data_IF_030029584903
#
_entry.id   IF_030029584903
#
_cell.length_a   1.000
_cell.length_b   1.000
_cell.length_c   1.000
_cell.angle_alpha   90.00
_cell.angle_beta   90.00
_cell.angle_gamma   90.00
#
_symmetry.space_group_name_H-M   'P 1'
#
loop_
_entity.id
_entity.type
_entity.pdbx_description
1 polymer ?
#
# COMPACT_ATOMS: atom_id res chain seq x y z
N UNK A 1 -11.57 -5.94 16.17
CA UNK A 1 -10.79 -5.36 17.36
C UNK A 1 -9.72 -4.42 17.65
N UNK A 2 -9.16 -4.37 18.42
CA UNK A 2 -8.71 -2.68 19.13
C UNK A 2 -8.01 -2.80 17.83
N UNK A 3 -7.63 -1.71 18.10
CA UNK A 3 -6.16 -0.49 17.24
C UNK A 3 -5.01 -1.24 17.44
N UNK A 4 -5.12 -1.12 18.68
CA UNK A 4 -3.58 -1.45 18.85
C UNK A 4 -2.92 -2.97 18.73
N UNK A 5 -4.06 -3.71 19.13
CA UNK A 5 -3.91 -5.83 18.45
C UNK A 5 -4.27 -5.37 16.83
N UNK A 6 -4.92 -4.74 16.24
CA UNK A 6 -4.75 -4.70 14.74
C UNK A 6 -3.26 -4.49 14.45
N UNK A 7 -2.40 -2.95 14.70
CA UNK A 7 -1.15 -2.80 14.00
C UNK A 7 -0.04 -4.08 14.93
N UNK A 8 0.14 -4.43 15.96
CA UNK A 8 0.92 -5.80 16.38
C UNK A 8 0.82 -6.28 15.87
N UNK A 9 -0.14 -7.22 15.78
CA UNK A 9 -0.65 -8.49 14.77
C UNK A 9 -0.31 -8.62 13.14
N UNK A 10 -0.59 -7.10 12.98
CA UNK A 10 -0.95 -7.67 11.65
C UNK A 10 0.33 -7.74 10.72
N UNK A 11 0.40 -8.84 9.98
CA UNK A 11 1.78 -9.11 8.86
C UNK A 11 1.01 -9.17 7.35
N UNK A 12 2.36 -8.94 7.03
CA UNK A 12 2.19 -8.78 5.20
C UNK A 12 2.45 -10.82 4.92
N UNK A 13 1.53 -11.18 3.61
CA UNK A 13 1.36 -12.13 3.21
C UNK A 13 1.40 -11.67 1.53
N UNK A 14 1.96 -13.05 1.00
CA UNK A 14 1.92 -13.05 -0.29
C UNK A 14 0.92 -14.26 -1.42
N UNK A 15 0.44 -15.09 -0.61
CA UNK A 15 -0.46 -16.09 -1.14
C UNK A 15 -1.48 -15.99 -0.37
N UNK A 16 -2.91 -15.78 -1.72
CA UNK A 16 -4.05 -15.47 -1.40
C UNK A 16 -5.30 -16.37 -1.82
N UNK A 17 -6.07 -16.88 -1.34
CA UNK A 17 -7.27 -17.06 -2.07
C UNK A 17 -7.62 -16.94 -2.71
N UNK A 18 -8.87 -17.27 -3.82
CA UNK A 18 -9.52 -17.00 -4.81
C UNK A 18 -10.83 -16.52 -4.22
N UNK A 19 -11.01 -16.24 -3.23
CA UNK A 19 -12.39 -15.74 -2.60
C UNK A 19 -12.25 -13.88 -2.97
N UNK A 20 -13.41 -13.65 -3.69
CA UNK A 20 -13.62 -12.19 -4.00
C UNK A 20 -14.04 -11.50 -2.69
N UNK A 21 -13.04 -10.36 -3.14
CA UNK A 21 -13.47 -9.16 -1.97
C UNK A 21 -14.57 -8.54 -2.16
N UNK A 22 -15.85 -8.59 -1.21
CA UNK A 22 -17.21 -7.60 -1.23
C UNK A 22 -16.81 -5.93 -0.97
N UNK A 23 -17.23 -5.77 -1.66
CA UNK A 23 -17.29 -3.71 -2.20
C UNK A 23 -17.54 -3.21 -1.20
N UNK A 24 -18.47 -4.03 0.35
CA UNK A 24 -18.11 -3.11 1.07
C UNK A 24 -16.98 -3.27 1.80
N UNK A 25 -16.30 -4.37 2.29
CA UNK A 25 -14.99 -4.29 2.83
C UNK A 25 -14.00 -3.60 2.29
N UNK A 26 -13.59 -3.57 0.77
CA UNK A 26 -12.79 -3.13 0.04
C UNK A 26 -13.30 -1.60 0.35
N UNK A 27 -14.48 -1.19 0.48
CA UNK A 27 -14.91 0.51 0.73
C UNK A 27 -14.13 1.07 2.21
N UNK A 28 -14.58 -0.07 2.96
CA UNK A 28 -13.83 0.52 4.51
C UNK A 28 -12.35 0.61 4.63
N UNK A 29 -11.76 -0.81 3.78
CA UNK A 29 -10.30 -0.12 3.58
C UNK A 29 -9.86 0.71 3.24
N UNK A 30 -10.70 1.39 1.89
CA UNK A 30 -10.53 2.70 0.78
C UNK A 30 -10.66 3.65 1.89
N UNK A 31 -11.48 3.39 2.48
CA UNK A 31 -12.11 4.53 3.32
C UNK A 31 -11.11 4.85 4.76
N UNK A 32 -9.80 3.77 5.13
CA UNK A 32 -8.90 4.17 6.06
C UNK A 32 -8.00 4.88 5.45
N UNK A 33 -7.39 4.43 4.46
CA UNK A 33 -6.63 5.49 3.48
C UNK A 33 -7.32 6.65 3.48
N UNK A 34 -8.26 7.31 2.83
CA UNK A 34 -8.67 8.36 2.89
C UNK A 34 -8.20 9.06 3.79
N UNK A 35 -8.74 8.64 5.13
CA UNK A 35 -8.81 9.56 6.15
C UNK A 35 -7.37 9.73 7.09
N UNK A 36 -5.88 9.02 6.38
CA UNK A 36 -5.06 9.63 6.36
C UNK A 36 -4.71 11.13 6.17
N UNK A 37 -4.27 11.99 7.14
CA UNK A 37 -4.15 13.22 7.40
C UNK A 37 -2.28 13.51 6.51
N UNK A 38 -2.77 14.77 5.93
CA UNK A 38 -1.65 15.34 4.97
C UNK A 38 -1.43 16.99 5.58
N UNK A 39 0.08 17.09 4.86
CA UNK A 39 0.47 18.31 5.69
C UNK A 39 -0.75 19.32 4.92
N UNK A 40 -1.07 20.59 5.64
CA UNK A 40 -1.77 21.83 6.00
C UNK A 40 -3.63 20.91 5.27
N UNK A 41 -3.66 19.38 5.01
CA UNK A 41 -4.56 19.00 4.63
C UNK A 41 -5.14 19.30 3.27
N UNK A 42 -3.71 19.08 2.55
CA UNK A 42 -3.53 19.45 0.61
C UNK A 42 -4.33 18.02 0.69
N UNK A 43 -4.44 17.14 1.14
CA UNK A 43 -5.09 15.80 0.53
C UNK A 43 -4.12 15.30 -0.93
N UNK A 44 -3.08 15.02 -1.09
CA UNK A 44 -1.96 14.97 -2.15
C UNK A 44 -2.16 13.40 -2.76
N UNK A 45 -3.10 12.70 -2.05
CA UNK A 45 -3.13 11.03 -2.30
C UNK A 45 -4.04 11.12 -3.05
N UNK A 46 -4.00 9.95 -4.30
CA UNK A 46 -5.01 9.68 -4.76
C UNK A 46 -4.85 7.58 -4.56
N UNK A 47 -6.06 6.89 -5.39
CA UNK A 47 -6.34 5.17 -5.14
C UNK A 47 -6.58 5.28 -6.34
N UNK A 48 -5.73 3.81 -7.13
CA UNK A 48 -6.62 3.23 -8.13
C UNK A 48 -6.60 1.73 -7.53
N UNK A 49 -7.68 1.50 -8.15
CA UNK A 49 -7.93 0.43 -7.14
C UNK A 49 -8.60 -0.51 -9.27
N UNK A 50 -7.59 -1.90 -8.78
CA UNK A 50 -7.47 -2.73 -9.84
C UNK A 50 -7.90 -4.40 -9.65
N UNK A 51 -9.09 -4.28 -9.81
CA UNK A 51 -9.82 -5.51 -9.83
C UNK A 51 -9.98 -6.61 -10.84
N UNK A 52 -9.32 -6.67 -12.14
CA UNK A 52 -9.28 -7.06 -12.97
C UNK A 52 -7.81 -7.54 -13.27
N UNK A 53 -7.69 -9.14 -13.19
CA UNK A 53 -6.65 -10.07 -12.86
C UNK A 53 -5.65 -9.53 -13.98
N UNK A 54 -6.12 -9.45 -15.01
CA UNK A 54 -5.16 -9.56 -16.54
C UNK A 54 -4.70 -7.92 -16.45
N UNK A 55 -5.34 -7.12 -15.67
CA UNK A 55 -4.56 -5.77 -15.74
C UNK A 55 -3.56 -6.22 -14.26
N UNK A 56 -3.86 -6.66 -13.55
CA UNK A 56 -3.16 -6.95 -12.18
C UNK A 56 -1.30 -7.42 -12.83
N UNK A 57 -1.56 -8.24 -13.71
CA UNK A 57 -0.29 -9.26 -14.10
C UNK A 57 0.30 -7.57 -14.87
N UNK A 58 -0.32 -7.08 -15.51
CA UNK A 58 0.15 -6.06 -16.52
C UNK A 58 1.18 -4.71 -15.69
N UNK A 59 -0.08 -4.63 -14.48
CA UNK A 59 0.76 -3.55 -13.82
C UNK A 59 1.84 -4.03 -12.78
N UNK A 60 1.77 -5.22 -12.91
CA UNK A 60 2.90 -5.86 -12.33
C UNK A 60 4.62 -5.99 -12.61
N UNK A 61 4.42 -5.72 -14.22
CA UNK A 61 5.29 -6.10 -14.48
C UNK A 61 6.34 -4.15 -14.63
N UNK A 62 5.59 -3.38 -14.23
CA UNK A 62 6.62 -2.47 -13.80
C UNK A 62 7.29 -2.13 -12.36
N UNK A 63 7.22 -3.50 -11.37
CA UNK A 63 8.09 -3.47 -10.48
C UNK A 63 8.62 -5.00 -10.55
N UNK A 64 9.86 -4.93 -9.69
CA UNK A 64 10.64 -5.97 -9.84
C UNK A 64 10.19 -6.87 -8.44
N UNK A 65 9.61 -6.89 -7.33
CA UNK A 65 9.57 -7.41 -6.69
C UNK A 65 7.46 -7.41 -6.58
N UNK A 66 7.28 -8.14 -7.57
CA UNK A 66 5.37 -7.70 -7.79
C UNK A 66 4.57 -9.07 -7.66
N UNK A 67 5.40 -10.08 -7.25
CA UNK A 67 4.98 -11.47 -7.51
C UNK A 67 3.23 -11.67 -6.22
N UNK A 68 2.89 -10.95 -5.35
CA UNK A 68 2.14 -10.84 -4.23
C UNK A 68 0.82 -10.01 -5.12
N UNK A 69 1.30 -9.24 -6.65
CA UNK A 69 0.40 -9.05 -7.00
C UNK A 69 -0.52 -9.66 -8.18
N UNK A 70 0.18 -10.50 -8.37
CA UNK A 70 0.16 -12.02 -9.70
C UNK A 70 -0.65 -12.82 -8.68
N UNK A 71 -0.67 -12.53 -7.64
CA UNK A 71 -2.17 -13.44 -6.68
C UNK A 71 -3.13 -13.03 -6.13
N UNK A 72 -3.05 -11.90 -5.68
CA UNK A 72 -3.77 -10.99 -5.27
C UNK A 72 -5.24 -10.63 -6.05
N UNK A 73 -6.36 -10.62 -5.46
CA UNK A 73 -7.77 -10.64 -5.44
C UNK A 73 -7.67 -9.07 -5.83
N UNK A 74 -6.98 -7.84 -5.35
CA UNK A 74 -7.36 -6.44 -5.28
C UNK A 74 -5.75 -5.86 -5.55
N UNK A 75 -5.25 -5.29 -6.32
CA UNK A 75 -4.08 -4.21 -6.53
C UNK A 75 -5.18 -3.16 -5.77
N UNK A 76 -4.07 -2.25 -5.10
CA UNK A 76 -4.51 -0.86 -4.72
C UNK A 76 -3.46 0.38 -4.55
N UNK A 77 -3.22 0.78 -5.73
CA UNK A 77 -2.20 1.73 -6.60
C UNK A 77 -2.09 3.00 -5.23
N UNK A 78 -1.30 3.72 -4.82
CA UNK A 78 -1.58 4.40 -3.82
C UNK A 78 -0.45 5.76 -4.53
N UNK A 79 -0.98 6.47 -5.10
CA UNK A 79 -0.32 7.20 -6.13
C UNK A 79 -0.31 9.17 -5.31
N UNK A 80 1.04 9.22 -5.64
CA UNK A 80 1.09 11.20 -5.03
C UNK A 80 1.10 11.81 -6.02
N UNK A 81 0.65 13.01 -5.86
CA UNK A 81 0.60 14.15 -6.67
C UNK A 81 2.20 14.76 -6.57
N UNK A 82 2.63 15.76 -7.49
CA UNK A 82 4.07 16.36 -7.36
C UNK A 82 4.21 16.96 -6.41
N UNK A 83 3.75 17.67 -5.27
CA UNK A 83 3.56 18.18 -4.28
C UNK A 83 3.35 17.19 -2.97
N UNK A 84 2.80 16.19 -3.25
CA UNK A 84 2.65 15.23 -2.31
C UNK A 84 4.03 14.34 -1.63
N UNK A 85 3.94 13.84 -0.38
CA UNK A 85 5.28 13.02 0.54
C UNK A 85 5.18 11.51 0.50
N UNK A 86 6.04 10.78 0.19
CA UNK A 86 5.91 9.65 0.80
C UNK A 86 5.47 9.06 1.86
N UNK A 87 5.61 10.02 2.82
CA UNK A 87 5.62 9.99 4.53
C UNK A 87 4.00 9.83 4.34
N UNK A 88 3.16 10.86 3.13
CA UNK A 88 1.51 10.77 3.73
C UNK A 88 1.18 9.47 2.82
N UNK A 89 1.87 9.02 1.73
CA UNK A 89 1.33 7.90 0.91
C UNK A 89 1.24 6.72 1.88
N UNK A 90 2.51 6.85 2.84
CA UNK A 90 3.12 5.63 3.62
C UNK A 90 1.63 5.73 4.94
N UNK A 91 1.38 7.00 5.23
CA UNK A 91 0.57 6.94 6.50
C UNK A 91 -1.10 6.15 5.60
N UNK A 92 -1.59 6.49 4.67
CA UNK A 92 -2.71 5.83 4.08
C UNK A 92 -2.47 4.59 3.94
N UNK A 93 -1.38 4.06 3.20
CA UNK A 93 -1.04 2.50 2.74
C UNK A 93 -1.06 2.00 4.35
N UNK A 94 -0.60 2.27 5.36
CA UNK A 94 -0.42 1.84 6.43
C UNK A 94 -1.76 1.80 7.22
N UNK A 95 -2.78 3.19 6.93
CA UNK A 95 -4.04 3.18 7.66
C UNK A 95 -4.70 1.55 6.90
N UNK A 96 -4.86 1.31 5.42
CA UNK A 96 -5.42 0.84 4.55
C UNK A 96 -4.94 -0.85 5.17
N UNK A 97 -3.78 -0.97 5.19
CA UNK A 97 -3.19 -2.48 5.64
C UNK A 97 -4.06 -3.02 7.10
N UNK A 98 -4.23 -2.28 7.95
CA UNK A 98 -4.51 -2.46 9.37
C UNK A 98 -5.77 -2.33 9.26
N UNK A 99 -7.12 -1.74 8.59
CA UNK A 99 -8.15 -1.76 8.39
C UNK A 99 -8.44 -3.35 7.53
N UNK A 100 -7.96 -3.62 6.38
CA UNK A 100 -7.95 -5.19 6.10
C UNK A 100 -7.26 -6.07 6.93
N UNK A 101 -6.72 -6.05 7.93
CA UNK A 101 -6.03 -6.76 8.55
C UNK A 101 -7.48 -7.36 10.00
N UNK A 102 -7.95 -5.96 10.03
CA UNK A 102 -9.05 -5.94 11.00
C UNK A 102 -10.15 -6.88 10.53
N UNK A 103 -10.45 -6.97 9.47
CA UNK A 103 -11.80 -7.72 8.71
C UNK A 103 -11.24 -8.29 7.66
N UNK A 104 -9.83 -9.22 8.38
CA UNK A 104 -9.60 -10.71 8.04
C UNK A 104 -8.62 -11.03 6.60
N UNK A 105 -8.74 -9.73 5.82
CA UNK A 105 -7.74 -9.58 4.50
C UNK A 105 -6.67 -9.34 5.16
N UNK A 106 -5.29 -9.94 4.09
CA UNK A 106 -3.95 -9.45 4.21
C UNK A 106 -3.46 -9.08 3.52
N UNK A 107 -2.22 -8.12 3.47
CA UNK A 107 -1.66 -7.52 2.24
C UNK A 107 -0.75 -7.46 2.35
N UNK A 108 0.07 -6.86 1.01
CA UNK A 108 1.73 -7.01 0.98
C UNK A 108 1.63 -5.70 -0.05
N UNK A 109 3.02 -4.64 0.66
CA UNK A 109 3.18 -3.50 -0.41
C UNK A 109 4.23 -4.11 -1.28
N UNK A 110 3.95 -4.01 -2.48
CA UNK A 110 4.85 -4.14 -3.60
C UNK A 110 5.49 -2.41 -4.03
N UNK A 111 6.90 -2.46 -4.55
CA UNK A 111 7.55 -1.24 -4.58
C UNK A 111 7.01 -1.16 -6.46
N UNK A 112 7.16 0.38 -6.78
CA UNK A 112 7.09 0.26 -8.57
C UNK A 112 9.15 0.73 -8.35
N UNK A 113 9.10 0.26 -10.03
CA UNK A 113 10.67 -0.03 -10.15
C UNK A 113 10.69 1.32 -11.34
N UNK A 114 9.34 1.09 -12.37
CA UNK A 114 9.69 1.66 -13.74
C UNK A 114 8.32 2.63 -13.57
N UNK A 115 8.66 3.90 -13.29
CA UNK A 115 7.62 4.49 -13.33
C UNK A 115 6.99 5.38 -14.13
N UNK A 116 7.81 5.41 -15.21
CA UNK A 116 6.95 5.94 -16.72
C UNK A 116 5.99 4.37 -16.84
N UNK A 117 6.45 3.26 -16.58
CA UNK A 117 5.29 2.02 -17.33
C UNK A 117 4.28 2.52 -16.78
N UNK A 118 3.87 2.80 -14.62
CA UNK A 118 2.98 2.72 -13.88
C UNK A 118 2.18 3.62 -14.56
N UNK A 119 2.92 4.67 -14.99
CA UNK A 119 1.93 5.79 -14.96
C UNK A 119 1.63 6.10 -16.35
N UNK A 120 1.72 5.11 -17.40
CA UNK A 120 1.56 5.17 -18.70
C UNK A 120 0.02 3.77 -18.35
N UNK A 121 0.55 2.67 -17.72
CA UNK A 121 -0.64 1.38 -17.22
C UNK A 121 -1.48 2.25 -16.49
N UNK A 122 -1.51 3.04 -15.79
CA UNK A 122 -2.51 3.33 -14.55
C UNK A 122 -2.95 4.42 -15.01
N UNK A 123 -2.72 5.39 -16.28
CA UNK A 123 -3.02 6.00 -17.17
C UNK A 123 -3.02 7.84 -16.19
N UNK A 124 -2.02 8.26 -15.03
CA UNK A 124 -1.95 8.94 -14.50
C UNK A 124 -1.81 10.47 -15.02
N UNK A 125 -2.22 11.73 -14.45
CA UNK A 125 -2.18 12.74 -14.88
C UNK A 125 -0.67 13.05 -15.39
N UNK A 126 -0.09 13.29 -16.48
CA UNK A 126 1.28 13.73 -17.16
C UNK A 126 1.35 14.83 -16.26
N UNK A 127 0.60 16.07 -16.74
CA UNK A 127 0.83 17.51 -16.62
C UNK A 127 0.63 18.36 -15.59
N UNK A 128 1.39 17.91 -14.33
CA UNK A 128 1.06 18.30 -12.96
C UNK A 128 2.17 18.89 -12.55
N UNK A 129 2.99 19.45 -12.24
CA UNK A 129 4.45 20.51 -11.85
C UNK A 129 4.02 20.56 -10.83
N UNK A 130 4.75 20.23 -9.75
CA UNK A 130 4.95 21.11 -8.61
C UNK A 130 6.38 22.16 -8.45
N UNK A 131 6.18 23.61 -8.93
CA UNK A 131 7.27 24.14 -8.91
C UNK A 131 8.30 24.46 -7.80
N UNK A 132 7.78 24.06 -6.66
CA UNK A 132 8.41 23.85 -5.58
C UNK A 132 9.63 22.64 -5.05
N UNK A 133 9.26 21.74 -5.28
CA UNK A 133 10.17 20.47 -5.40
C UNK A 133 10.86 20.38 -6.81
N UNK A 134 10.45 20.72 -8.20
CA UNK A 134 10.45 20.36 -9.39
C UNK A 134 10.17 19.34 -9.94
N UNK A 135 9.18 18.38 -8.72
CA UNK A 135 8.42 16.91 -9.70
C UNK A 135 7.20 17.27 -10.59
N UNK A 136 7.67 16.43 -11.53
CA UNK A 136 6.36 16.34 -12.72
C UNK A 136 5.52 15.25 -12.72
N UNK A 137 4.40 15.03 -13.24
CA UNK A 137 3.42 14.30 -12.80
C UNK A 137 2.97 13.38 -11.63
N UNK A 138 1.93 13.29 -11.28
CA UNK A 138 1.81 12.06 -10.54
C UNK A 138 2.48 10.57 -10.88
N UNK A 139 3.10 10.15 -9.03
CA UNK A 139 3.67 8.80 -8.89
C UNK A 139 3.43 7.80 -8.55
N UNK A 140 3.60 6.22 -8.57
CA UNK A 140 2.99 5.55 -7.51
C UNK A 140 3.97 5.19 -6.42
N UNK A 141 3.64 5.76 -5.53
CA UNK A 141 4.56 5.30 -4.46
C UNK A 141 4.79 3.70 -3.72
N UNK A 142 3.59 3.53 -3.83
CA UNK A 142 3.33 1.77 -3.84
C UNK A 142 2.25 1.18 -4.07
N UNK A 143 2.48 -0.38 -4.27
CA UNK A 143 0.67 -0.97 -4.81
C UNK A 143 0.60 -1.91 -3.68
N UNK A 144 -0.73 -2.27 -3.18
CA UNK A 144 -0.70 -2.96 -2.25
C UNK A 144 -1.49 -4.39 -2.47
N UNK A 145 -1.04 -5.49 -2.49
CA UNK A 145 -1.88 -6.15 -2.80
C UNK A 145 -2.76 -6.97 -2.17
N UNK A 146 -3.83 -7.61 -2.28
CA UNK A 146 -4.83 -7.60 -1.24
C UNK A 146 -5.78 -8.54 -1.31
N UNK A 147 -6.02 -9.44 0.01
CA UNK A 147 -6.60 -10.14 -0.53
C UNK A 147 -7.03 -11.47 0.49
N UNK A 148 -7.75 -12.77 0.92
CA UNK A 148 -7.63 -13.17 1.82
C UNK A 148 -6.57 -14.23 2.19
N UNK A 149 -6.44 -14.33 3.23
CA UNK A 149 -4.86 -15.05 3.23
C UNK A 149 -4.90 -16.88 2.95
N UNK A 150 -4.11 -17.29 2.87
CA UNK A 150 -4.44 -18.63 2.47
C UNK A 150 -3.81 -19.42 3.67
N UNK A 151 -4.82 -19.84 4.36
CA UNK A 151 -4.49 -20.54 5.73
C UNK A 151 -3.31 -22.03 5.61
N UNK A 152 -3.14 -22.60 4.62
CA UNK A 152 -1.82 -23.37 4.51
C UNK A 152 -0.38 -22.77 4.31
N UNK A 153 -0.30 -21.57 4.27
CA UNK A 153 0.88 -20.65 3.93
C UNK A 153 1.35 -19.90 4.90
N UNK A 154 2.32 -19.83 5.40
CA UNK A 154 2.59 -19.28 6.63
C UNK A 154 2.57 -17.56 6.16
N UNK A 155 2.27 -17.05 7.00
CA UNK A 155 2.37 -15.61 7.06
C UNK A 155 3.72 -15.04 7.40
N UNK A 156 4.72 -14.62 6.71
CA UNK A 156 6.11 -14.01 6.74
C UNK A 156 7.16 -15.07 7.61
N UNK A 157 8.14 -15.27 6.77
CA UNK A 157 9.17 -16.24 7.62
C UNK A 157 9.82 -14.65 8.30
N UNK A 158 9.20 -14.85 9.70
CA UNK A 158 9.43 -13.75 11.23
C UNK A 158 10.75 -13.55 11.26
N UNK A 159 11.39 -12.98 10.63
CA UNK A 159 12.40 -12.39 11.65
C UNK A 159 11.58 -11.52 13.26
N UNK A 160 12.58 -11.90 13.90
CA UNK A 160 12.33 -11.56 15.22
C UNK A 160 12.50 -9.80 14.90
N UNK A 161 11.82 -8.81 15.39
CA UNK A 161 11.86 -7.44 15.69
C UNK A 161 12.87 -7.23 16.67
N UNK A 162 13.69 -6.22 15.82
CA UNK A 162 15.21 -5.97 17.57
C UNK A 162 14.34 -5.52 18.30
N UNK A 163 14.89 -6.13 19.58
CA UNK A 163 14.48 -5.83 20.86
C UNK A 163 14.08 -4.25 21.33
N UNK A 164 13.34 -3.95 22.35
CA UNK A 164 12.68 -2.12 22.44
C UNK A 164 14.13 -1.50 23.10
N UNK A 165 14.80 -1.95 23.44
CA UNK A 165 15.99 -1.07 24.16
C UNK A 165 16.85 -0.92 22.75
N UNK A 166 17.24 -1.78 21.89
CA UNK A 166 17.92 -1.57 20.66
C UNK A 166 17.18 -0.44 19.49
N UNK A 167 15.96 -0.38 19.80
CA UNK A 167 15.30 0.37 18.92
C UNK A 167 15.11 1.88 18.97
N UNK A 168 14.75 2.01 20.52
CA UNK A 168 14.58 3.18 21.47
C UNK A 168 15.89 3.79 22.04
N UNK A 169 16.54 5.32 21.82
CA UNK A 169 17.74 6.18 21.39
C UNK A 169 16.76 7.42 22.27
N UNK A 170 17.34 7.60 23.87
CA UNK A 170 16.14 8.31 24.48
C UNK A 170 17.93 9.84 24.43
N UNK A 171 16.54 11.05 23.73
CA UNK A 171 17.25 12.37 23.43
C UNK A 171 18.12 12.58 22.53
N UNK A 172 19.45 11.12 22.28
CA UNK A 172 20.38 11.25 21.39
C UNK A 172 20.50 10.01 20.77
N UNK A 173 20.93 9.68 19.64
CA UNK A 173 21.38 8.59 19.09
C UNK A 173 22.86 8.51 20.15
N UNK A 174 23.22 7.00 20.78
CA UNK A 174 23.98 6.42 21.26
C UNK A 174 23.81 5.47 20.84
#
# INVERSE_FOLDING_TARGET
MDAYKAIVTKRDTRSYTDDSIPNEVLNRVIQAGRMAGSSKNTQPIRLVIIRDREWLKEVATCGKFSEPLLAAQVGIAVCAAPDGSDFDAGRAAQNMMVAAWNDGLATCPTSVHDQACAREKLRLPPDVKDEATGREGWRVVVILALGYPRPDVPMSMGRKRVELGDYVHWEKWE
#
